data_IF_294981791250
#
_entry.id   IF_294981791250
#
_cell.length_a   1.000
_cell.length_b   1.000
_cell.length_c   1.000
_cell.angle_alpha   90.00
_cell.angle_beta   90.00
_cell.angle_gamma   90.00
#
_symmetry.space_group_name_H-M   'P 1'
#
loop_
_entity.id
_entity.type
_entity.pdbx_description
1 polymer ?
#
# COMPACT_ATOMS: atom_id res chain seq x y z
N UNK A 1 -38.59 -2.19 10.96
CA UNK A 1 -37.41 -1.89 11.46
C UNK A 1 -36.74 -1.75 9.91
N UNK A 2 -36.08 -0.24 9.63
CA UNK A 2 -35.70 0.21 8.19
C UNK A 2 -34.05 -0.69 8.63
N UNK A 3 -33.42 -1.46 7.69
CA UNK A 3 -32.10 -1.86 7.86
C UNK A 3 -31.54 -0.76 6.92
N UNK A 4 -30.63 0.01 8.11
CA UNK A 4 -29.68 0.95 7.53
C UNK A 4 -28.64 0.23 6.80
N UNK A 5 -29.03 0.18 5.23
CA UNK A 5 -27.62 -0.61 4.64
C UNK A 5 -26.74 0.71 4.27
N UNK A 6 -25.14 0.15 5.15
CA UNK A 6 -24.23 0.95 5.15
C UNK A 6 -23.49 1.21 3.86
N UNK A 7 -23.61 2.16 3.23
CA UNK A 7 -23.81 2.49 1.33
C UNK A 7 -21.59 2.07 1.49
N UNK A 8 -21.31 2.58 2.61
CA UNK A 8 -19.77 2.75 2.72
C UNK A 8 -18.66 1.43 2.88
N UNK A 9 -19.84 0.38 3.43
CA UNK A 9 -19.14 -1.08 3.44
C UNK A 9 -19.19 -1.64 1.67
N UNK A 10 -20.27 -1.08 1.09
CA UNK A 10 -20.10 -1.15 -0.46
C UNK A 10 -19.72 -0.59 -1.92
N UNK A 11 -19.58 0.51 -0.97
CA UNK A 11 -18.21 1.52 -2.15
C UNK A 11 -17.38 1.25 -1.78
N UNK A 12 -16.54 1.37 -0.58
CA UNK A 12 -14.98 1.46 -0.22
C UNK A 12 -14.48 0.31 -1.00
N UNK A 13 -15.04 -0.83 -1.32
CA UNK A 13 -13.83 -1.99 -1.85
C UNK A 13 -14.01 -2.30 -3.15
N UNK A 14 -15.27 -1.79 -4.08
CA UNK A 14 -14.82 -1.71 -5.44
C UNK A 14 -14.04 0.00 -6.61
N UNK A 15 -13.64 0.39 -5.45
CA UNK A 15 -13.22 1.98 -6.24
C UNK A 15 -11.76 2.05 -5.82
N UNK A 16 -11.01 0.82 -5.60
CA UNK A 16 -9.29 1.52 -5.80
C UNK A 16 -8.83 0.84 -7.01
N UNK A 17 -9.03 2.25 -7.87
CA UNK A 17 -8.19 2.40 -9.32
C UNK A 17 -6.81 2.61 -9.33
N UNK A 18 -6.33 2.56 -8.32
CA UNK A 18 -4.90 2.48 -8.17
C UNK A 18 -3.98 1.69 -6.97
N UNK A 19 -3.45 0.94 -7.60
CA UNK A 19 -2.28 -0.04 -6.25
C UNK A 19 -1.13 0.66 -6.08
N UNK A 20 -1.01 1.04 -4.85
CA UNK A 20 0.24 1.98 -4.52
C UNK A 20 1.34 1.18 -3.74
N UNK A 21 2.51 0.48 -4.17
CA UNK A 21 3.07 -0.22 -3.58
C UNK A 21 4.17 0.59 -3.04
N UNK A 22 4.69 0.33 -1.69
CA UNK A 22 5.58 1.43 -0.93
C UNK A 22 6.98 1.01 -0.74
N UNK A 23 8.23 1.19 -1.31
CA UNK A 23 9.04 1.07 -0.61
C UNK A 23 9.84 -0.43 -0.72
N UNK A 24 9.51 -1.26 -1.48
CA UNK A 24 9.22 -2.16 -1.87
C UNK A 24 11.15 -2.41 -2.67
N UNK A 25 11.94 -2.32 -1.55
CA UNK A 25 13.39 -1.73 -1.79
C UNK A 25 14.38 -2.68 -1.01
N UNK A 26 15.57 -3.25 -1.29
CA UNK A 26 16.45 -3.80 -0.81
C UNK A 26 16.74 -3.68 0.89
N UNK A 27 17.12 -2.10 0.81
CA UNK A 27 17.29 -1.66 2.05
C UNK A 27 16.52 -2.15 3.35
N UNK A 28 15.01 -1.35 2.97
CA UNK A 28 14.18 -1.83 3.54
C UNK A 28 14.19 -3.69 4.12
N UNK A 29 14.29 -4.39 3.19
CA UNK A 29 14.11 -5.41 3.44
C UNK A 29 14.72 -5.84 4.72
N UNK A 30 16.18 -5.87 4.21
CA UNK A 30 17.46 -5.83 5.02
C UNK A 30 17.32 -5.26 6.49
N UNK A 31 16.78 -4.48 6.80
CA UNK A 31 16.10 -3.99 7.90
C UNK A 31 15.38 -5.21 8.60
N UNK A 32 14.23 -5.29 7.91
CA UNK A 32 13.26 -6.12 8.66
C UNK A 32 13.40 -7.53 8.78
N UNK A 33 14.97 -7.69 8.36
CA UNK A 33 15.30 -9.20 7.69
C UNK A 33 16.26 -9.23 9.81
N UNK A 34 16.87 -7.76 9.58
CA UNK A 34 17.92 -7.42 11.12
C UNK A 34 16.84 -7.37 12.15
N UNK A 35 15.50 -6.94 11.88
CA UNK A 35 14.57 -6.85 12.80
C UNK A 35 14.28 -7.84 13.53
N UNK A 36 14.10 -9.08 12.75
CA UNK A 36 13.45 -10.34 12.95
C UNK A 36 11.92 -10.36 12.47
N UNK A 37 11.53 -9.77 11.39
CA UNK A 37 10.19 -9.59 11.78
C UNK A 37 9.37 -10.65 11.09
N UNK A 38 8.80 -11.30 11.35
CA UNK A 38 8.29 -12.65 11.12
C UNK A 38 6.92 -12.62 9.43
N UNK A 39 7.06 -13.54 9.26
CA UNK A 39 6.41 -13.64 7.97
C UNK A 39 6.76 -13.30 6.78
N UNK A 40 7.82 -12.48 6.80
CA UNK A 40 8.15 -11.44 5.40
C UNK A 40 8.28 -12.13 4.30
N UNK A 41 8.67 -13.52 3.85
CA UNK A 41 8.19 -13.90 2.80
C UNK A 41 6.39 -13.85 2.08
N UNK A 42 5.99 -14.18 2.98
CA UNK A 42 4.19 -14.30 2.82
C UNK A 42 3.70 -12.88 2.21
N UNK A 43 4.56 -12.12 3.56
CA UNK A 43 4.43 -10.27 3.13
C UNK A 43 4.61 -9.69 1.28
N UNK A 44 5.80 -10.47 0.69
CA UNK A 44 6.51 -10.16 -0.47
C UNK A 44 5.12 -11.18 -0.94
N UNK A 45 5.06 -12.21 -0.66
CA UNK A 45 3.84 -12.98 -2.09
C UNK A 45 2.61 -12.38 -1.91
N UNK A 46 2.20 -11.86 -1.08
CA UNK A 46 1.13 -10.61 -1.36
C UNK A 46 1.37 -9.80 -1.88
N UNK A 47 2.54 -8.80 -1.76
CA UNK A 47 2.28 -7.98 -2.66
C UNK A 47 2.96 -8.23 -4.07
N UNK A 48 3.51 -9.20 -4.25
CA UNK A 48 3.60 -10.38 -6.01
C UNK A 48 1.80 -10.58 -6.30
N UNK A 49 0.97 -10.88 -5.48
CA UNK A 49 -0.06 -11.04 -5.82
C UNK A 49 -0.75 -10.00 -6.02
N UNK A 50 -0.77 -9.00 -5.34
CA UNK A 50 -1.73 -7.53 -5.72
C UNK A 50 -1.02 -6.77 -7.05
N UNK A 51 0.40 -6.77 -6.93
CA UNK A 51 0.95 -6.48 -8.08
C UNK A 51 0.62 -7.56 -9.36
N UNK A 52 0.67 -8.88 -9.23
CA UNK A 52 -0.02 -9.27 -10.27
C UNK A 52 -1.92 -9.32 -10.90
N UNK A 53 -1.87 -9.50 -10.05
CA UNK A 53 -3.65 -9.00 -10.34
C UNK A 53 -3.69 -7.43 -10.62
N UNK A 54 -3.07 -6.67 -10.12
CA UNK A 54 -3.20 -5.35 -10.83
C UNK A 54 -2.75 -5.29 -12.75
N UNK A 55 -2.14 -5.65 -12.89
CA UNK A 55 -1.47 -5.64 -13.98
C UNK A 55 -2.21 -6.45 -15.09
N UNK A 56 -2.94 -7.92 -14.54
CA UNK A 56 -3.76 -8.60 -15.08
C UNK A 56 -5.30 -7.92 -15.69
N UNK A 57 -5.80 -7.25 -14.41
CA UNK A 57 -7.31 -6.56 -13.99
C UNK A 57 -7.02 -4.83 -15.12
N UNK A 58 -5.73 -4.02 -15.12
CA UNK A 58 -5.71 -3.13 -15.70
C UNK A 58 -5.51 -2.11 -15.19
N UNK A 59 -5.34 -2.70 -13.73
CA UNK A 59 -5.38 -1.62 -12.66
C UNK A 59 -4.43 -0.90 -12.92
N UNK A 60 -3.49 0.58 -12.53
CA UNK A 60 -2.52 1.17 -13.31
C UNK A 60 -1.64 0.95 -11.78
N UNK A 61 -0.73 1.00 -11.45
CA UNK A 61 0.39 0.74 -9.82
C UNK A 61 1.54 2.32 -10.16
N UNK A 62 1.28 2.51 -8.76
CA UNK A 62 2.45 3.77 -8.45
C UNK A 62 3.37 3.02 -7.42
N UNK A 63 4.87 2.55 -7.54
CA UNK A 63 6.04 2.46 -6.65
C UNK A 63 6.03 3.80 -5.96
N UNK A 64 6.68 3.87 -5.10
CA UNK A 64 6.84 4.67 -4.47
C UNK A 64 8.36 4.67 -3.38
N UNK A 65 9.09 5.25 -3.62
CA UNK A 65 10.39 5.39 -2.79
C UNK A 65 11.16 6.55 -1.97
N UNK A 66 12.22 6.35 -1.32
CA UNK A 66 12.39 7.86 -0.58
C UNK A 66 13.41 8.51 -2.01
N UNK A 67 13.28 9.99 -1.96
CA UNK A 67 14.04 10.75 -2.66
C UNK A 67 15.51 10.68 -1.97
N UNK A 68 16.59 10.89 -3.20
CA UNK A 68 17.73 11.31 -2.96
C UNK A 68 17.58 12.41 -2.15
N UNK A 69 18.18 12.09 -0.66
CA UNK A 69 18.75 13.13 0.22
C UNK A 69 19.34 14.05 -0.13
N UNK A 70 18.52 15.09 0.13
CA UNK A 70 19.27 16.30 -0.60
C UNK A 70 20.28 17.02 0.70
N UNK A 71 20.92 16.47 1.21
CA UNK A 71 22.30 17.06 2.09
C UNK A 71 23.67 16.88 1.88
N UNK A 72 24.43 17.88 1.99
CA UNK A 72 25.19 18.30 2.26
C UNK A 72 26.71 16.71 2.10
N UNK A 73 27.15 16.94 1.32
CA UNK A 73 27.95 15.45 1.67
C UNK A 73 27.11 13.67 1.11
N UNK A 74 27.92 13.46 -0.04
CA UNK A 74 27.61 12.03 -1.01
C UNK A 74 26.05 11.82 -1.43
N UNK A 75 25.40 12.08 -2.20
CA UNK A 75 24.68 11.27 -2.85
C UNK A 75 24.60 10.05 -2.66
N UNK A 76 23.69 9.60 -1.44
CA UNK A 76 23.23 8.04 -1.34
C UNK A 76 22.65 7.23 -2.67
N UNK A 77 23.34 6.53 -3.38
CA UNK A 77 22.55 5.76 -4.07
C UNK A 77 21.54 5.18 -3.69
N UNK A 78 20.58 5.54 -4.72
CA UNK A 78 18.82 4.75 -4.47
C UNK A 78 18.93 2.74 -4.25
N UNK A 79 18.30 2.42 -3.36
CA UNK A 79 18.67 1.49 -2.84
C UNK A 79 17.80 0.54 -4.31
N UNK A 80 18.18 -0.75 -4.67
CA UNK A 80 17.70 -1.40 -5.70
C UNK A 80 16.60 -1.52 -5.07
N UNK A 81 15.27 -2.60 -6.24
CA UNK A 81 14.37 -2.74 -6.11
C UNK A 81 14.32 -4.54 -5.76
N UNK A 82 13.27 -4.97 -4.76
CA UNK A 82 13.29 -6.03 -4.59
C UNK A 82 13.01 -6.72 -5.74
N UNK A 83 13.77 -8.11 -6.18
CA UNK A 83 13.97 -9.04 -7.46
C UNK A 83 12.31 -9.57 -7.51
N UNK A 84 11.82 -9.44 -8.81
CA UNK A 84 10.65 -9.89 -8.97
C UNK A 84 9.30 -8.76 -8.32
N UNK A 85 10.11 -7.61 -8.12
CA UNK A 85 8.59 -6.43 -7.49
C UNK A 85 9.00 -5.25 -7.59
N UNK A 86 9.73 -5.30 -8.79
CA UNK A 86 10.15 -3.53 -9.53
C UNK A 86 9.44 -3.87 -10.59
N UNK A 87 9.04 -1.84 -10.54
CA UNK A 87 8.16 -1.41 -11.68
C UNK A 87 8.63 -1.82 -13.02
N UNK A 88 7.34 -2.04 -13.75
CA UNK A 88 7.63 -2.11 -15.16
C UNK A 88 7.62 -0.85 -16.07
N UNK A 89 7.83 -0.44 -17.28
CA UNK A 89 7.80 0.48 -18.09
C UNK A 89 6.52 1.19 -17.93
N UNK A 90 4.99 0.19 -18.20
CA UNK A 90 4.02 1.11 -17.66
C UNK A 90 3.55 1.45 -16.08
N UNK A 91 4.69 1.30 -15.49
CA UNK A 91 3.92 1.39 -13.77
C UNK A 91 4.61 3.35 -13.63
N UNK A 92 4.04 3.73 -12.66
CA UNK A 92 4.32 4.97 -12.05
C UNK A 92 5.42 5.14 -11.16
N UNK A 93 6.86 5.74 -10.84
CA UNK A 93 7.85 5.91 -10.42
C UNK A 93 6.98 7.20 -9.86
N UNK A 94 7.17 6.97 -7.95
CA UNK A 94 7.67 8.65 -7.19
C UNK A 94 8.50 8.23 -6.14
N UNK A 95 8.86 9.58 -6.39
CA UNK A 95 10.13 10.07 -5.22
C UNK A 95 9.84 10.70 -4.27
N UNK A 96 9.87 10.42 -3.06
CA UNK A 96 8.74 11.20 -2.22
C UNK A 96 10.05 11.94 -0.80
N UNK A 97 9.95 12.80 -0.57
CA UNK A 97 10.93 13.73 0.67
C UNK A 97 10.46 13.48 1.51
N UNK A 98 9.20 12.90 1.74
CA UNK A 98 8.71 12.90 3.37
C UNK A 98 7.87 11.68 3.48
N UNK A 99 7.43 11.26 4.56
CA UNK A 99 6.75 9.49 4.96
C UNK A 99 5.46 9.51 4.21
N UNK A 100 4.60 10.27 4.02
CA UNK A 100 3.76 10.32 3.36
C UNK A 100 3.87 10.16 1.73
N UNK A 101 3.43 9.71 0.72
CA UNK A 101 3.10 9.57 -0.47
C UNK A 101 3.21 10.78 -1.22
N UNK A 102 1.85 11.84 -0.80
CA UNK A 102 1.68 12.94 -0.66
C UNK A 102 2.66 14.39 0.02
N UNK A 103 3.68 13.78 -0.10
CA UNK A 103 5.03 14.29 -0.33
C UNK A 103 5.59 14.51 -1.71
N UNK A 104 4.78 13.72 -2.66
CA UNK A 104 5.27 13.73 -3.96
C UNK A 104 4.10 14.68 -4.58
N UNK A 105 4.24 15.61 -5.67
CA UNK A 105 2.97 16.94 -5.89
C UNK A 105 2.33 15.70 -6.99
N UNK A 106 2.97 15.12 -7.90
CA UNK A 106 2.54 14.25 -9.13
C UNK A 106 1.74 13.00 -8.47
N UNK A 107 2.11 12.48 -7.50
CA UNK A 107 1.93 11.59 -6.79
C UNK A 107 -0.04 12.35 -6.20
N UNK A 108 -0.08 13.18 -5.52
CA UNK A 108 -1.18 13.84 -5.47
C UNK A 108 -1.88 14.85 -6.34
N UNK A 109 -1.17 14.67 -8.01
CA UNK A 109 -2.33 15.13 -8.60
C UNK A 109 -3.19 13.68 -9.38
N UNK A 110 -1.59 13.00 -9.71
CA UNK A 110 -2.68 11.66 -9.96
C UNK A 110 -3.79 11.00 -8.89
N UNK A 111 -3.64 10.90 -7.75
CA UNK A 111 -4.79 10.52 -6.51
C UNK A 111 -5.79 11.45 -6.54
N UNK A 112 -5.55 12.54 -6.95
CA UNK A 112 -7.13 14.09 -6.92
C UNK A 112 -7.68 13.53 -8.32
N UNK A 113 -7.65 13.12 -9.57
CA UNK A 113 -7.95 12.40 -10.38
C UNK A 113 -8.98 11.27 -10.03
N UNK A 114 -8.33 9.99 -9.80
CA UNK A 114 -9.09 8.71 -9.01
C UNK A 114 -9.51 8.52 -7.79
N UNK A 115 -9.30 9.56 -6.95
CA UNK A 115 -10.25 9.39 -5.57
C UNK A 115 -9.94 8.58 -4.73
N UNK A 116 -9.33 7.67 -4.96
CA UNK A 116 -9.31 5.64 -4.41
C UNK A 116 -8.39 5.10 -4.45
N UNK A 117 -7.40 4.66 -3.48
CA UNK A 117 -6.51 3.44 -3.88
C UNK A 117 -6.10 2.72 -3.08
N UNK A 118 -5.38 1.16 -3.57
CA UNK A 118 -5.02 0.56 -2.52
C UNK A 118 -3.78 0.66 -2.26
N UNK A 119 -3.25 0.33 -1.28
CA UNK A 119 -1.85 0.51 -0.57
C UNK A 119 -1.14 -0.35 0.64
N UNK A 120 -0.01 -0.56 0.16
CA UNK A 120 1.06 -1.93 0.91
C UNK A 120 2.26 -1.92 0.26
N UNK A 121 3.37 -2.92 1.01
CA UNK A 121 4.62 -2.78 0.94
C UNK A 121 5.00 -2.37 2.07
N UNK A 122 6.22 -2.10 2.15
CA UNK A 122 7.10 -1.89 3.72
C UNK A 122 7.26 -0.48 4.17
N UNK A 123 7.19 -0.56 5.23
CA UNK A 123 7.08 0.39 6.76
C UNK A 123 5.58 1.16 6.94
N UNK A 124 4.75 -0.12 6.96
CA UNK A 124 3.19 0.30 7.19
C UNK A 124 2.79 1.60 8.45
N UNK A 125 3.45 1.05 9.74
CA UNK A 125 4.11 2.19 10.48
C UNK A 125 4.39 3.68 9.80
N UNK A 126 5.36 3.93 9.20
CA UNK A 126 5.55 5.41 8.74
C UNK A 126 4.87 5.55 7.55
N UNK A 127 4.91 5.08 6.58
CA UNK A 127 4.71 5.47 5.14
C UNK A 127 2.87 5.39 4.68
N UNK A 128 2.43 3.96 4.70
CA UNK A 128 0.86 3.83 5.12
C UNK A 128 0.09 4.37 5.82
N UNK A 129 0.58 4.57 6.98
CA UNK A 129 -0.07 5.18 8.41
C UNK A 129 -0.20 7.04 7.57
N UNK A 130 0.94 7.46 7.37
CA UNK A 130 0.94 9.03 7.39
C UNK A 130 0.60 9.19 5.79
N UNK A 131 0.57 8.51 5.18
CA UNK A 131 -0.11 8.24 3.83
C UNK A 131 -1.78 8.22 3.70
N UNK A 132 -2.71 7.37 5.00
CA UNK A 132 -3.59 7.44 4.98
C UNK A 132 -4.11 8.41 5.77
N UNK A 133 -3.63 9.12 6.59
CA UNK A 133 -3.71 10.81 7.43
C UNK A 133 -3.75 11.50 6.42
N UNK A 134 -3.00 11.92 5.56
CA UNK A 134 -3.14 12.61 4.57
C UNK A 134 -4.30 12.55 3.16
N UNK A 135 -4.38 11.51 3.20
CA UNK A 135 -5.76 10.87 2.07
C UNK A 135 -6.58 11.13 2.74
N UNK A 136 -7.26 10.62 4.23
CA UNK A 136 -8.34 11.76 4.97
C UNK A 136 -8.68 12.44 4.94
N UNK A 137 -7.46 13.24 5.04
CA UNK A 137 -7.71 14.91 5.23
C UNK A 137 -7.60 16.00 3.70
N UNK A 138 -7.95 15.17 2.60
CA UNK A 138 -8.23 15.53 1.45
C UNK A 138 -9.64 14.91 0.53
N UNK A 139 -10.19 13.98 1.66
CA UNK A 139 -11.71 12.69 0.91
C UNK A 139 -10.76 12.02 -0.09
N UNK A 140 -9.90 11.65 0.05
CA UNK A 140 -9.52 10.64 -0.77
C UNK A 140 -9.97 8.82 -0.39
N UNK A 141 -10.20 7.68 -0.86
CA UNK A 141 -10.25 6.46 0.13
C UNK A 141 -9.14 5.81 -0.08
N UNK A 142 -8.70 5.14 1.32
CA UNK A 142 -7.35 4.13 1.15
C UNK A 142 -7.81 2.94 1.76
N UNK A 143 -7.76 1.99 0.50
CA UNK A 143 -7.74 0.48 1.61
C UNK A 143 -6.18 -0.11 1.49
N UNK A 144 -6.00 -0.20 2.77
CA UNK A 144 -5.03 -1.12 3.24
C UNK A 144 -4.88 -2.46 3.21
N UNK A 145 -3.63 -2.96 2.65
CA UNK A 145 -3.38 -3.78 2.35
C UNK A 145 -2.62 -4.56 3.18
N UNK A 146 -3.07 -5.05 4.58
CA UNK A 146 -2.57 -5.22 6.09
C UNK A 146 -1.54 -6.37 5.68
N UNK A 147 -1.96 -7.43 5.14
CA UNK A 147 -1.36 -9.13 5.04
C UNK A 147 0.35 -8.54 3.46
N UNK A 148 0.00 -7.74 2.31
CA UNK A 148 0.64 -7.16 1.99
C UNK A 148 1.76 -6.04 2.34
N UNK A 149 1.64 -5.83 4.10
CA UNK A 149 2.51 -4.98 4.18
C UNK A 149 3.23 -5.26 5.53
N UNK A 150 4.24 -4.58 5.87
CA UNK A 150 5.18 -5.42 7.21
C UNK A 150 6.01 -3.79 7.85
N UNK A 151 6.26 -4.01 9.19
CA UNK A 151 6.10 -2.82 9.85
C UNK A 151 8.10 -3.41 10.42
N UNK A 152 8.63 -2.07 11.03
CA UNK A 152 9.80 -2.23 11.46
C UNK A 152 9.68 -2.27 13.48
N UNK A 153 10.67 -2.96 13.96
CA UNK A 153 10.67 -3.08 15.29
C UNK A 153 10.89 -1.60 15.73
N UNK A 154 10.45 -1.45 16.97
CA UNK A 154 10.33 -0.23 17.75
C UNK A 154 11.02 -0.72 19.22
N UNK A 155 11.86 0.34 19.91
CA UNK A 155 12.56 -0.08 21.00
C UNK A 155 11.85 -0.70 21.81
N UNK A 156 10.45 -0.90 22.51
CA UNK A 156 9.82 -1.96 22.89
C UNK A 156 8.68 -2.62 22.71
N UNK A 157 8.31 -2.71 21.25
CA UNK A 157 7.90 -3.84 20.30
C UNK A 157 8.27 -4.49 19.13
N UNK A 158 8.20 -6.01 19.42
CA UNK A 158 8.36 -6.15 17.79
C UNK A 158 7.40 -5.94 16.58
N UNK A 159 8.44 -6.83 15.23
CA UNK A 159 7.78 -6.09 14.37
C UNK A 159 6.11 -6.16 14.39
N UNK A 160 5.68 -7.33 14.78
CA UNK A 160 4.26 -7.82 14.50
C UNK A 160 3.40 -7.13 15.55
N UNK A 161 3.87 -7.08 16.86
CA UNK A 161 3.00 -5.84 17.59
C UNK A 161 2.95 -4.45 16.98
N UNK A 162 4.17 -3.90 16.30
CA UNK A 162 4.09 -2.31 15.76
C UNK A 162 3.23 -2.82 14.40
N UNK A 163 2.89 -3.61 13.76
CA UNK A 163 2.60 -3.87 12.66
C UNK A 163 0.88 -3.76 13.16
N UNK A 164 0.66 -4.72 14.31
CA UNK A 164 -0.75 -5.04 14.84
C UNK A 164 -1.64 -3.52 15.39
N UNK A 165 -1.06 -2.50 16.07
CA UNK A 165 -1.06 -1.44 16.41
C UNK A 165 -1.08 -0.33 15.08
N UNK A 166 0.18 -0.18 14.06
CA UNK A 166 -0.40 0.37 13.19
C UNK A 166 -1.41 -0.16 12.07
N UNK A 167 -1.73 -1.00 11.77
CA UNK A 167 -3.00 -1.55 11.21
C UNK A 167 -4.52 -0.64 12.00
N UNK A 168 -4.53 -0.62 13.23
CA UNK A 168 -5.29 0.04 14.17
C UNK A 168 -5.47 1.10 14.01
N UNK A 169 -4.18 1.56 13.87
CA UNK A 169 -4.20 3.31 13.72
C UNK A 169 -4.65 3.70 12.49
N UNK A 170 -3.91 2.99 11.22
CA UNK A 170 -4.44 2.97 9.43
C UNK A 170 -5.97 3.02 9.39
N UNK A 171 -6.40 2.44 10.15
CA UNK A 171 -8.02 1.64 10.35
C UNK A 171 -8.94 2.96 11.06
N UNK A 172 -8.42 3.55 11.11
CA UNK A 172 -9.15 5.41 11.68
C UNK A 172 -9.23 6.33 10.58
N UNK A 173 -8.25 5.99 9.40
CA UNK A 173 -8.56 6.72 8.58
C UNK A 173 -8.45 5.84 7.27
N UNK A 174 -8.46 4.91 6.95
CA UNK A 174 -8.53 3.93 5.75
C UNK A 174 -9.36 2.99 5.91
N UNK A 175 -9.92 1.94 5.21
CA UNK A 175 -10.37 0.80 5.09
C UNK A 175 -9.27 -0.35 5.37
N UNK A 176 -8.99 -1.20 6.19
CA UNK A 176 -8.01 -2.50 6.14
C UNK A 176 -8.33 -3.71 5.52
N UNK A 177 -7.63 -4.43 5.03
CA UNK A 177 -8.36 -5.49 3.78
C UNK A 177 -7.31 -6.49 3.73
N UNK A 178 -7.56 -7.38 3.75
CA UNK A 178 -6.53 -8.82 3.05
C UNK A 178 -5.85 -8.40 1.07
N UNK A 179 -5.41 -8.66 0.73
CA UNK A 179 -4.96 -9.15 -0.72
C UNK A 179 -5.86 -9.39 -1.12
N UNK A 180 -6.63 -11.06 -0.39
CA UNK A 180 -7.10 -11.77 -1.31
C UNK A 180 -8.97 -10.78 -1.20
N UNK A 181 -9.10 -10.57 -0.43
CA UNK A 181 -10.12 -9.55 -0.22
C UNK A 181 -10.64 -8.41 -1.25
N UNK A 182 -9.82 -7.77 -1.20
CA UNK A 182 -8.99 -6.50 -2.06
C UNK A 182 -9.33 -7.12 -3.48
N UNK A 183 -9.00 -8.65 -3.88
CA UNK A 183 -8.32 -9.20 -5.43
C UNK A 183 -10.10 -9.10 -5.86
N UNK A 184 -10.81 -9.87 -4.90
CA UNK A 184 -12.29 -10.55 -5.34
C UNK A 184 -13.04 -9.06 -5.50
N UNK A 185 -12.90 -7.72 -4.56
CA UNK A 185 -13.62 -6.49 -4.96
C UNK A 185 -13.12 -5.78 -6.03
N UNK A 186 -11.66 -5.81 -6.83
CA UNK A 186 -11.11 -5.24 -7.73
C UNK A 186 -11.52 -6.55 -9.04
N UNK A 187 -12.10 -7.69 -9.08
CA UNK A 187 -12.20 -8.60 -10.21
C UNK A 187 -13.52 -7.77 -10.88
N UNK A 188 -12.91 -7.99 -12.34
CA UNK A 188 -14.34 -7.43 -13.65
C UNK A 188 -15.55 -8.08 -13.15
N UNK A 189 -16.52 -7.61 -13.37
CA UNK A 189 -17.59 -7.89 -12.95
C UNK A 189 -18.08 -9.27 -13.84
N UNK A 190 -17.73 -8.99 -14.83
CA UNK A 190 -17.98 -10.63 -15.63
C UNK A 190 -17.67 -11.98 -14.76
N UNK A 191 -17.19 -12.12 -13.45
CA UNK A 191 -16.87 -13.37 -12.80
C UNK A 191 -17.86 -13.67 -11.73
N UNK A 192 -18.38 -12.20 -11.49
CA UNK A 192 -19.19 -12.29 -10.28
C UNK A 192 -20.63 -12.84 -10.46
N UNK A 193 -20.72 -13.06 -11.90
CA UNK A 193 -22.53 -13.74 -11.81
C UNK A 193 -22.29 -15.65 -12.39
N UNK A 194 -21.70 -15.92 -11.38
CA UNK A 194 -21.72 -17.83 -11.87
C UNK A 194 -21.70 -18.29 -10.20
N UNK A 195 -22.43 -17.68 -9.12
CA UNK A 195 -22.71 -18.60 -8.33
C UNK A 195 -23.78 -18.28 -7.84
N UNK A 196 -25.02 -18.57 -7.77
CA UNK A 196 -25.99 -18.77 -7.94
C UNK A 196 -27.26 -19.56 -8.74
N UNK A 197 -27.02 -20.72 -8.77
CA UNK A 197 -27.62 -21.85 -9.58
C UNK A 197 -28.09 -23.01 -8.91
#
# INVERSE_FOLDING_TARGET
>A
MSQVIDLKAYAGASLSRLLVMVDLQEDNWRRLVRDQACGLDRVLDQCRTAIQHARDNGIPIAFTRPGEALGVGERRAQSPWLPGLEPKRADMVFERQQPSCYGNSLFNDVVSRIGSFAIGGLAAEQIALATAIDAAARDHHVTFLSDASASHRRSHADSSAVHSIATSAIGLFADAATTSNWLVATAPRSLRGHRYG
#
